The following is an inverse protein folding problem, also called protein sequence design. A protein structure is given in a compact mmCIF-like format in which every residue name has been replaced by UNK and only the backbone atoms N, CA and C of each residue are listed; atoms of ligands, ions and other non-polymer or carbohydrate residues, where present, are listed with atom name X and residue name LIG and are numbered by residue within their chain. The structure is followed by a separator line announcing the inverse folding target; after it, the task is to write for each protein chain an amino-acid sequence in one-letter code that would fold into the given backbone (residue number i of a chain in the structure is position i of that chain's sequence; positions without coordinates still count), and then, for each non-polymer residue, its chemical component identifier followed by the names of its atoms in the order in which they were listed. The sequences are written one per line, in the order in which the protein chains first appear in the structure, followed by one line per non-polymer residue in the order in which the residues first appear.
data_IF_413534838794
#
_entry.id   IF_413534838794
#
_cell.length_a   1.000
_cell.length_b   1.000
_cell.length_c   1.000
_cell.angle_alpha   90.00
_cell.angle_beta   90.00
_cell.angle_gamma   90.00
#
_symmetry.space_group_name_H-M   'P 1'
#
loop_
_entity.id
_entity.type
_entity.pdbx_description
1 polymer ?
#
# COMPACT_ATOMS: atom_id res chain seq x y z
N UNK A 1 15.30 -17.14 5.17
CA UNK A 1 14.49 -16.27 6.14
C UNK A 1 13.62 -14.79 5.78
N UNK A 2 12.87 -15.43 5.77
CA UNK A 2 11.49 -14.43 5.60
C UNK A 2 11.25 -13.17 5.74
N UNK A 3 11.28 -12.27 5.09
CA UNK A 3 11.96 -11.02 5.50
C UNK A 3 10.50 -10.31 5.19
N UNK A 4 9.85 -9.44 6.38
CA UNK A 4 8.69 -8.77 6.41
C UNK A 4 8.68 -7.27 6.45
N UNK A 5 8.82 -6.63 5.79
CA UNK A 5 8.43 -5.18 6.01
C UNK A 5 6.91 -4.41 6.32
N UNK A 6 7.02 -3.73 7.53
CA UNK A 6 5.26 -2.95 7.78
C UNK A 6 5.84 -1.25 7.96
N UNK A 7 5.04 -0.63 7.23
CA UNK A 7 5.38 0.46 7.23
C UNK A 7 4.28 1.25 7.55
N UNK A 8 3.81 2.16 8.19
CA UNK A 8 2.55 3.07 8.13
C UNK A 8 3.03 4.57 7.74
N UNK A 9 3.46 5.29 7.29
CA UNK A 9 3.60 6.16 7.35
C UNK A 9 2.09 7.73 6.85
N UNK A 10 2.45 8.85 6.49
CA UNK A 10 1.78 9.93 6.40
C UNK A 10 2.25 10.16 4.29
N UNK A 11 3.22 9.90 4.14
CA UNK A 11 4.11 9.85 3.52
C UNK A 11 3.76 9.61 2.01
N UNK A 12 3.25 9.62 0.63
CA UNK A 12 3.20 8.71 -0.52
C UNK A 12 4.40 7.91 -0.80
N UNK A 13 3.83 7.01 -1.42
CA UNK A 13 4.64 5.91 -1.86
C UNK A 13 4.65 5.31 -3.18
N UNK A 14 5.79 4.74 -4.09
CA UNK A 14 5.66 4.44 -4.82
C UNK A 14 5.46 2.64 -5.06
N UNK A 15 4.87 2.24 -6.20
CA UNK A 15 4.88 0.74 -6.22
C UNK A 15 5.85 0.52 -6.83
N UNK A 16 6.25 0.77 -7.57
CA UNK A 16 7.42 0.93 -8.38
C UNK A 16 9.55 0.91 -7.56
N UNK A 17 9.02 1.77 -6.41
CA UNK A 17 9.94 1.52 -5.87
C UNK A 17 9.93 0.32 -5.06
N UNK A 18 8.88 -0.11 -4.41
CA UNK A 18 9.22 -1.50 -3.56
C UNK A 18 8.99 -2.68 -4.34
N UNK A 19 8.32 -2.82 -5.44
CA UNK A 19 8.60 -3.83 -5.97
C UNK A 19 10.00 -4.70 -6.31
N UNK A 20 11.25 -4.32 -6.46
CA UNK A 20 12.07 -4.85 -6.75
C UNK A 20 12.71 -5.10 -5.81
N UNK A 21 12.31 -4.87 -4.53
CA UNK A 21 12.36 -5.63 -2.95
C UNK A 21 11.79 -6.86 -2.93
N UNK A 22 10.57 -6.71 -3.12
CA UNK A 22 9.80 -7.63 -3.24
C UNK A 22 10.00 -8.79 -4.14
N UNK A 23 9.81 -8.62 -5.12
CA UNK A 23 10.25 -9.72 -6.34
C UNK A 23 12.22 -10.31 -6.55
N UNK A 24 12.30 -9.89 -5.79
CA UNK A 24 14.20 -10.21 -5.21
C UNK A 24 14.62 -11.45 -5.80
N UNK A 25 14.02 -12.55 -5.21
CA UNK A 25 14.01 -13.70 -4.93
C UNK A 25 13.46 -14.73 -6.05
N UNK A 26 14.77 -15.27 -6.64
CA UNK A 26 14.47 -16.58 -7.89
C UNK A 26 13.55 -16.98 -7.53
N UNK A 27 13.39 -17.94 -6.19
CA UNK A 27 12.65 -18.91 -5.88
C UNK A 27 10.82 -18.21 -5.13
N UNK A 28 10.90 -16.81 -5.33
CA UNK A 28 9.78 -16.39 -5.56
C UNK A 28 8.84 -16.71 -6.95
N UNK A 29 8.47 -17.54 -7.02
CA UNK A 29 7.67 -17.97 -8.12
C UNK A 29 6.48 -17.33 -8.89
N UNK A 30 5.63 -16.78 -7.36
CA UNK A 30 4.65 -15.73 -8.51
C UNK A 30 4.69 -14.55 -6.74
N UNK A 31 4.43 -13.20 -7.39
CA UNK A 31 4.42 -12.26 -6.56
C UNK A 31 3.21 -11.29 -7.23
N UNK A 32 2.46 -11.55 -5.61
CA UNK A 32 1.14 -10.26 -5.75
C UNK A 32 1.19 -9.26 -5.17
N UNK A 33 0.29 -8.13 -5.34
CA UNK A 33 0.54 -7.22 -5.30
C UNK A 33 -1.04 -6.62 -4.76
N UNK A 34 -1.38 -6.11 -4.13
CA UNK A 34 -2.83 -4.82 -3.70
C UNK A 34 -2.90 -3.71 -3.55
N UNK A 35 -3.06 -2.79 -4.27
CA UNK A 35 -3.29 -1.14 -4.14
C UNK A 35 -4.68 -0.72 -3.99
N UNK A 36 -4.75 -0.04 -2.51
CA UNK A 36 -5.97 0.70 -2.55
C UNK A 36 -6.06 2.05 -2.72
N UNK A 37 -6.99 2.68 -3.61
CA UNK A 37 -6.92 4.15 -4.10
C UNK A 37 -8.22 5.08 -3.26
N UNK A 38 -8.38 5.97 -2.84
CA UNK A 38 -9.62 6.43 -2.01
C UNK A 38 -10.25 6.88 -3.48
N UNK A 39 -11.69 6.62 -2.86
CA UNK A 39 -12.76 6.46 -4.11
C UNK A 39 -13.07 8.06 -3.97
N UNK A 40 -13.69 8.80 -5.20
CA UNK A 40 -13.97 9.83 -4.97
C UNK A 40 -15.76 10.11 -4.89
N UNK A 41 -16.24 9.51 -4.54
CA UNK A 41 -18.10 9.11 -4.11
C UNK A 41 -18.20 8.31 -3.04
N UNK A 42 -19.03 8.40 -2.46
CA UNK A 42 -19.90 7.68 -0.97
C UNK A 42 -21.33 7.70 -1.11
N UNK A 43 -21.99 7.06 -1.37
CA UNK A 43 -23.41 6.90 -1.28
C UNK A 43 -23.92 8.14 -2.79
N UNK A 44 -23.48 8.11 -3.50
CA UNK A 44 -23.86 8.93 -4.74
C UNK A 44 -23.20 10.56 -4.54
N UNK A 45 -22.74 10.91 -3.87
CA UNK A 45 -22.10 12.35 -3.15
C UNK A 45 -20.75 12.34 -3.36
N UNK A 46 -20.45 13.55 -4.07
CA UNK A 46 -18.55 13.87 -4.23
C UNK A 46 -18.36 13.58 -2.77
N UNK A 47 -16.67 12.90 -2.68
CA UNK A 47 -16.32 13.00 -2.16
C UNK A 47 -14.95 14.39 -1.80
N UNK A 48 -14.63 15.35 -1.02
CA UNK A 48 -13.54 15.97 -0.93
C UNK A 48 -12.37 15.54 -0.86
N UNK A 49 -12.27 14.52 0.25
CA UNK A 49 -11.38 13.92 0.96
C UNK A 49 -11.63 13.21 2.11
N UNK A 50 -10.65 12.43 2.19
CA UNK A 50 -10.60 11.60 2.97
C UNK A 50 -9.17 11.46 4.51
N UNK A 51 -9.64 12.13 5.71
CA UNK A 51 -8.26 11.63 6.39
C UNK A 51 -8.35 9.91 7.15
N UNK A 52 -7.05 9.89 7.25
CA UNK A 52 -6.98 8.35 8.09
C UNK A 52 -6.15 8.99 9.41
N UNK A 53 -6.46 8.17 10.54
CA UNK A 53 -5.90 8.10 12.01
C UNK A 53 -5.82 6.73 12.34
N UNK A 54 -4.90 6.52 12.85
CA UNK A 54 -4.51 5.27 13.55
C UNK A 54 -3.87 5.32 15.02
N UNK A 55 -3.92 3.89 15.39
CA UNK A 55 -3.85 4.22 16.70
C UNK A 55 -2.03 3.70 17.13
N UNK A 56 -1.29 4.43 17.40
CA UNK A 56 0.34 4.65 17.84
C UNK A 56 0.27 3.04 18.52
N UNK A 57 1.03 1.79 18.19
CA UNK A 57 1.76 1.40 19.35
C UNK A 57 2.26 1.90 20.66
#
# INVERSE_FOLDING_TARGET
MTQTRIIVSHDRFCVGDEYPWLAERDEDGAVVTFTGKVRNHNLGDSVKALTLEHYRE
#
